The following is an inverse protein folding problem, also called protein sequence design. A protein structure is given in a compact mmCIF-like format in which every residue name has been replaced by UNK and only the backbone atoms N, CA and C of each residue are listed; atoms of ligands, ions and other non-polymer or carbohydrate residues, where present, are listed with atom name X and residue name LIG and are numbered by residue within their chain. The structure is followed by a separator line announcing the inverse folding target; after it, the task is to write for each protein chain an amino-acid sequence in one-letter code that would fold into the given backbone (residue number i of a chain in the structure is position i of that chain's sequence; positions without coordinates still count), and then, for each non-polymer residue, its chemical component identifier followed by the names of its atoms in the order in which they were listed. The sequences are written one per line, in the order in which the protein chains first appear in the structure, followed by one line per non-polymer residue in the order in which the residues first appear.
data_IF_543968943024
#
_entry.id   IF_543968943024
#
_cell.length_a   1.000
_cell.length_b   1.000
_cell.length_c   1.000
_cell.angle_alpha   90.00
_cell.angle_beta   90.00
_cell.angle_gamma   90.00
#
_symmetry.space_group_name_H-M   'P 1'
#
loop_
_entity.id
_entity.type
_entity.pdbx_description
1 polymer ?
#
# COMPACT_ATOMS: atom_id res chain seq x y z
N UNK A 1 -23.07 -6.64 10.11
CA UNK A 1 -22.21 -5.78 9.74
C UNK A 1 -21.76 -6.86 8.35
N UNK A 2 -22.33 -6.64 7.07
CA UNK A 2 -21.21 -7.61 5.97
C UNK A 2 -20.70 -6.63 5.20
N UNK A 3 -19.78 -6.04 5.64
CA UNK A 3 -18.90 -5.28 5.15
C UNK A 3 -18.26 -6.24 4.66
N UNK A 4 -17.98 -5.90 2.55
CA UNK A 4 -17.64 -6.92 1.71
C UNK A 4 -16.21 -6.82 2.18
N UNK A 5 -15.24 -8.02 2.07
CA UNK A 5 -13.78 -7.94 2.67
C UNK A 5 -13.36 -7.34 1.45
N UNK A 6 -12.06 -6.35 1.73
CA UNK A 6 -11.55 -5.56 0.61
C UNK A 6 -11.10 -6.37 -0.39
N UNK A 7 -11.03 -5.95 -1.68
CA UNK A 7 -10.05 -7.04 -2.58
C UNK A 7 -8.85 -7.41 -2.05
N UNK A 8 -8.50 -8.38 -2.49
CA UNK A 8 -6.67 -8.69 -2.64
C UNK A 8 -5.86 -7.79 -3.30
N UNK A 9 -4.67 -7.64 -3.27
CA UNK A 9 -3.79 -7.49 -4.17
C UNK A 9 -3.87 -8.00 -5.53
N UNK A 10 -4.31 -9.94 -5.53
CA UNK A 10 -4.38 -10.29 -7.04
C UNK A 10 -5.65 -9.75 -7.66
N UNK A 11 -6.81 -9.68 -7.13
CA UNK A 11 -7.97 -8.50 -7.64
C UNK A 11 -8.00 -7.36 -7.94
N UNK A 12 -6.94 -6.63 -7.15
CA UNK A 12 -6.62 -5.12 -7.91
C UNK A 12 -5.72 -5.46 -9.18
N UNK A 13 -4.92 -6.41 -8.57
CA UNK A 13 -3.76 -6.74 -10.21
C UNK A 13 -5.04 -6.89 -11.37
N UNK A 14 -5.73 -7.80 -11.52
CA UNK A 14 -6.23 -8.26 -12.00
C UNK A 14 -7.30 -7.28 -13.08
N UNK A 15 -8.19 -6.86 -11.91
CA UNK A 15 -8.70 -4.91 -12.04
C UNK A 15 -7.79 -4.56 -13.28
N UNK A 16 -6.47 -4.23 -12.71
CA UNK A 16 -6.02 -3.38 -13.70
C UNK A 16 -5.68 -3.64 -14.73
N UNK A 17 -5.39 -5.18 -14.97
CA UNK A 17 -5.05 -5.69 -16.13
C UNK A 17 -6.48 -5.49 -17.41
N UNK A 18 -7.38 -5.82 -16.47
CA UNK A 18 -8.52 -6.26 -17.23
C UNK A 18 -9.11 -4.41 -17.85
N UNK A 19 -8.76 -3.61 -16.77
CA UNK A 19 -8.61 -1.93 -17.49
C UNK A 19 -8.01 -2.00 -18.61
N UNK A 20 -6.87 -2.08 -18.65
CA UNK A 20 -5.69 -2.27 -19.80
C UNK A 20 -6.39 -2.48 -20.63
N UNK A 21 -6.77 -3.68 -21.14
CA UNK A 21 -7.59 -4.33 -22.09
C UNK A 21 -9.04 -4.11 -22.86
N UNK A 22 -9.32 -3.14 -21.92
CA UNK A 22 -11.00 -2.76 -22.69
C UNK A 22 -10.84 -1.15 -22.95
N UNK A 23 -11.18 -1.34 -24.22
CA UNK A 23 -10.85 -0.30 -25.09
C UNK A 23 -11.27 1.06 -24.52
N UNK A 24 -11.00 2.21 -25.52
CA UNK A 24 -11.80 3.48 -24.50
C UNK A 24 -12.89 3.46 -24.94
N UNK A 25 -13.73 3.31 -25.86
CA UNK A 25 -15.00 3.38 -26.57
C UNK A 25 -15.94 2.71 -25.81
N UNK A 26 -15.91 1.45 -25.13
CA UNK A 26 -16.25 0.33 -24.14
C UNK A 26 -16.37 1.07 -22.75
N UNK A 27 -16.19 1.68 -22.10
CA UNK A 27 -15.76 2.06 -20.89
C UNK A 27 -17.03 3.63 -20.67
N UNK A 28 -17.94 3.69 -20.16
CA UNK A 28 -19.30 4.29 -19.77
C UNK A 28 -18.73 4.76 -17.73
N UNK A 29 -18.65 6.24 -18.18
CA UNK A 29 -17.71 7.49 -16.98
C UNK A 29 -18.62 8.26 -16.67
N UNK A 30 -19.43 7.83 -15.38
CA UNK A 30 -20.67 8.74 -14.55
C UNK A 30 -19.52 9.31 -13.82
N UNK A 31 -18.23 9.64 -13.63
CA UNK A 31 -17.46 10.34 -12.89
C UNK A 31 -16.99 11.37 -13.51
N UNK A 32 -17.21 12.39 -12.85
CA UNK A 32 -16.29 13.44 -13.34
C UNK A 32 -15.07 14.39 -12.96
N UNK A 33 -13.91 14.23 -13.96
CA UNK A 33 -12.65 14.73 -13.42
C UNK A 33 -12.25 14.94 -12.29
N UNK A 34 -12.87 15.73 -11.46
CA UNK A 34 -12.40 16.49 -9.99
C UNK A 34 -12.55 15.29 -9.38
N UNK A 35 -13.58 14.19 -8.77
CA UNK A 35 -13.58 13.43 -8.36
C UNK A 35 -12.31 12.47 -8.83
N UNK A 36 -12.28 12.27 -10.24
CA UNK A 36 -11.65 11.36 -10.41
C UNK A 36 -9.91 11.89 -9.68
N UNK A 37 -10.03 13.42 -10.02
CA UNK A 37 -8.60 13.69 -9.57
C UNK A 37 -8.16 13.61 -7.64
N UNK A 38 -9.59 13.50 -6.68
CA UNK A 38 -9.60 13.49 -5.64
C UNK A 38 -8.90 12.14 -5.27
N UNK A 39 -9.70 11.17 -6.10
CA UNK A 39 -9.23 9.34 -5.37
C UNK A 39 -8.04 9.04 -5.85
N UNK A 40 -7.28 9.52 -7.12
CA UNK A 40 -5.71 9.94 -7.07
C UNK A 40 -4.87 10.61 -6.28
N UNK A 41 -5.13 11.55 -5.72
CA UNK A 41 -4.33 12.15 -4.79
C UNK A 41 -4.91 11.62 -3.49
N UNK A 42 -5.74 10.84 -2.65
CA UNK A 42 -5.75 10.22 -1.78
C UNK A 42 -4.88 8.90 -1.96
N UNK A 43 -4.74 8.26 -2.60
CA UNK A 43 -3.65 7.07 -3.15
C UNK A 43 -2.75 7.38 -3.04
N UNK A 44 -1.79 8.94 -3.64
CA UNK A 44 -0.79 8.55 -3.77
C UNK A 44 -0.30 9.51 -2.26
N UNK A 45 -0.92 10.43 -1.94
CA UNK A 45 -0.75 10.51 -0.69
C UNK A 45 -1.05 9.41 0.45
N UNK A 46 -1.48 8.22 0.68
CA UNK A 46 -1.50 7.06 1.02
C UNK A 46 -0.32 6.06 0.96
N UNK A 47 0.45 6.07 -0.60
CA UNK A 47 1.37 5.61 -0.98
C UNK A 47 3.02 5.95 -0.44
N UNK A 48 2.56 7.47 -0.07
CA UNK A 48 3.95 8.31 0.17
C UNK A 48 3.59 8.32 1.37
N UNK A 49 2.63 8.01 2.51
CA UNK A 49 2.84 8.01 3.73
C UNK A 49 3.41 6.66 4.54
N UNK A 50 2.39 5.63 3.59
CA UNK A 50 3.52 4.37 4.13
C UNK A 50 5.04 4.55 3.90
N UNK A 51 5.38 4.82 2.60
CA UNK A 51 6.81 4.61 2.41
C UNK A 51 7.58 5.53 3.10
N UNK A 52 6.84 6.89 3.54
CA UNK A 52 7.79 6.96 4.69
C UNK A 52 7.54 6.59 5.98
N UNK A 53 6.65 5.69 6.57
CA UNK A 53 6.55 5.19 7.59
C UNK A 53 7.50 3.79 7.21
N UNK A 54 7.54 3.02 6.62
CA UNK A 54 8.59 2.22 6.38
C UNK A 54 10.30 2.69 6.26
N UNK A 55 10.49 4.06 5.76
CA UNK A 55 11.93 4.56 5.83
C UNK A 55 11.85 4.65 7.24
N UNK A 56 10.93 4.95 8.09
CA UNK A 56 11.41 4.98 9.41
C UNK A 56 11.43 4.07 10.38
N UNK A 57 11.36 3.15 10.09
CA UNK A 57 10.95 1.50 10.86
C UNK A 57 12.23 0.71 10.14
N UNK A 58 12.63 0.95 9.17
CA UNK A 58 14.10 0.51 8.45
C UNK A 58 15.17 0.22 9.11
N UNK A 59 15.72 -0.77 9.35
CA UNK A 59 16.95 -0.35 9.98
C UNK A 59 16.76 -0.65 11.79
N UNK A 60 15.30 0.01 11.96
CA UNK A 60 15.27 0.09 13.69
C UNK A 60 15.31 -1.49 14.25
N UNK A 61 15.93 -1.45 15.05
CA UNK A 61 16.38 -2.75 15.81
C UNK A 61 17.18 -2.26 16.84
N UNK A 62 16.44 -3.22 18.14
CA UNK A 62 17.45 -3.31 19.20
C UNK A 62 18.77 -3.81 19.34
N UNK A 63 19.98 -3.14 19.72
CA UNK A 63 20.88 -4.14 19.73
C UNK A 63 21.43 -4.23 21.12
N UNK A 64 21.97 -5.20 21.59
CA UNK A 64 22.10 -5.91 22.80
C UNK A 64 23.75 -6.02 22.91
N UNK A 65 23.93 -5.95 22.38
CA UNK A 65 25.88 -5.55 21.92
C UNK A 65 26.37 -6.58 22.70
N UNK A 66 27.44 -5.63 24.12
CA UNK A 66 28.02 -6.79 24.97
C UNK A 66 27.38 -6.94 26.33
N UNK A 67 26.14 -6.93 26.24
CA UNK A 67 25.10 -7.24 27.59
C UNK A 67 25.07 -8.94 27.96
N UNK A 68 25.95 -8.78 28.92
CA UNK A 68 26.45 -10.53 29.27
C UNK A 68 25.03 -11.37 30.08
N UNK A 69 24.89 -12.51 29.95
CA UNK A 69 24.10 -13.41 30.31
C UNK A 69 23.27 -13.17 31.48
N UNK A 70 24.13 -12.35 32.36
CA UNK A 70 23.76 -11.98 33.70
C UNK A 70 22.30 -10.80 33.94
N UNK A 71 22.19 -10.70 32.19
CA UNK A 71 21.03 -9.51 32.18
C UNK A 71 19.80 -10.33 30.99
N UNK A 72 19.83 -11.61 31.36
CA UNK A 72 19.01 -12.43 30.34
C UNK A 72 17.61 -11.64 30.37
N UNK A 73 17.04 -10.98 31.31
CA UNK A 73 15.70 -10.06 31.47
C UNK A 73 15.94 -8.96 30.32
N UNK A 74 16.93 -8.52 29.84
CA UNK A 74 17.18 -7.07 29.02
C UNK A 74 17.51 -7.69 27.85
N UNK A 75 17.82 -8.78 27.43
CA UNK A 75 18.33 -9.42 26.25
C UNK A 75 17.10 -10.27 25.81
N UNK A 76 15.90 -11.21 26.71
CA UNK A 76 14.63 -11.14 26.29
C UNK A 76 13.63 -9.38 25.90
N UNK A 77 13.80 -8.98 26.81
CA UNK A 77 13.02 -7.42 26.11
C UNK A 77 13.17 -7.24 25.19
N UNK A 78 14.52 -6.90 24.68
CA UNK A 78 15.10 -6.71 23.56
C UNK A 78 14.81 -7.01 22.48
N UNK A 79 14.61 -8.59 22.41
CA UNK A 79 14.25 -9.64 21.54
C UNK A 79 12.90 -9.46 21.27
N UNK A 80 11.76 -9.59 22.49
CA UNK A 80 10.66 -9.18 22.03
C UNK A 80 10.57 -8.00 21.49
N UNK A 81 11.16 -6.92 21.71
CA UNK A 81 11.00 -5.17 21.03
C UNK A 81 11.10 -5.98 20.09
N UNK A 82 12.42 -6.21 18.89
CA UNK A 82 12.81 -6.85 17.75
C UNK A 82 11.69 -7.08 17.18
N UNK A 83 11.05 -8.56 17.63
CA UNK A 83 10.32 -9.22 17.22
C UNK A 83 8.19 -8.50 16.83
N UNK A 84 8.06 -7.32 17.77
CA UNK A 84 7.16 -6.78 17.57
C UNK A 84 7.68 -5.93 16.68
N UNK A 85 8.77 -5.31 16.28
CA UNK A 85 9.02 -4.23 15.39
C UNK A 85 8.95 -4.95 13.74
N UNK A 86 8.93 -5.98 13.55
CA UNK A 86 9.47 -7.13 12.80
C UNK A 86 7.66 -7.17 12.27
N UNK A 87 6.75 -7.37 13.15
CA UNK A 87 5.67 -7.31 12.91
C UNK A 87 4.84 -6.04 12.48
N UNK A 88 5.49 -5.10 12.49
CA UNK A 88 5.27 -3.86 12.32
C UNK A 88 5.51 -3.55 10.86
N UNK A 89 6.83 -3.74 10.49
CA UNK A 89 7.71 -3.68 9.42
C UNK A 89 7.08 -4.83 8.74
N UNK A 90 6.43 -5.92 8.69
CA UNK A 90 5.54 -6.41 7.44
C UNK A 90 4.25 -6.06 7.58
N UNK A 91 3.59 -5.63 8.35
CA UNK A 91 2.63 -4.59 8.48
C UNK A 91 2.38 -3.64 7.45
N UNK A 92 3.47 -2.88 7.57
CA UNK A 92 3.72 -1.64 6.85
C UNK A 92 4.43 -2.31 4.94
N UNK A 93 4.92 -3.00 5.25
CA UNK A 93 4.94 -3.60 3.84
C UNK A 93 3.75 -4.46 3.21
N UNK A 94 3.18 -5.24 4.10
CA UNK A 94 1.73 -5.65 3.55
C UNK A 94 1.27 -4.61 2.89
N UNK A 95 0.74 -3.58 3.61
CA UNK A 95 -0.12 -2.34 3.16
C UNK A 95 0.63 -1.59 1.84
N UNK A 96 1.45 -1.36 2.53
CA UNK A 96 2.35 -0.62 1.05
C UNK A 96 2.47 -1.17 -0.34
N UNK A 97 2.06 -2.71 -0.37
CA UNK A 97 2.03 -3.42 -1.61
C UNK A 97 0.71 -2.84 -2.18
N UNK A 98 -0.65 -3.10 -1.31
CA UNK A 98 -1.83 -2.99 -1.44
C UNK A 98 -2.06 -1.59 -1.95
N UNK A 99 -1.85 -0.69 -1.27
CA UNK A 99 -1.43 0.75 -1.70
C UNK A 99 -1.37 1.06 -2.99
N UNK A 100 0.15 0.60 -3.45
CA UNK A 100 0.83 0.83 -4.71
C UNK A 100 0.11 -0.15 -6.05
N UNK A 101 -0.85 -1.46 -5.63
CA UNK A 101 -1.82 -2.48 -6.06
C UNK A 101 -3.15 -1.08 -6.32
N UNK A 102 -3.31 -0.56 -5.59
CA UNK A 102 -4.53 0.31 -5.87
C UNK A 102 -3.91 1.78 -6.45
N UNK A 103 -3.04 2.09 -6.68
CA UNK A 103 -2.21 3.41 -7.23
C UNK A 103 -2.50 3.07 -8.56
N UNK A 104 -2.16 1.79 -8.83
CA UNK A 104 -2.05 1.45 -10.25
C UNK A 104 -3.29 1.09 -11.22
N UNK A 105 -4.24 0.38 -10.21
CA UNK A 105 -5.61 0.47 -11.04
C UNK A 105 -6.11 1.89 -11.62
N UNK A 106 -6.03 3.02 -9.92
CA UNK A 106 -7.02 3.81 -10.35
C UNK A 106 -6.00 4.64 -11.31
N UNK A 107 -4.50 4.96 -11.63
CA UNK A 107 -3.96 5.44 -12.70
C UNK A 107 -4.39 4.46 -13.88
N UNK A 108 -4.40 3.15 -14.37
CA UNK A 108 -4.56 2.41 -15.44
C UNK A 108 -6.04 2.96 -15.95
N UNK A 109 -7.16 2.93 -14.78
CA UNK A 109 -8.71 4.15 -15.17
C UNK A 109 -8.22 5.38 -15.91
N UNK A 110 -7.71 5.98 -15.17
CA UNK A 110 -7.44 7.40 -15.29
C UNK A 110 -6.77 7.50 -16.73
N UNK A 111 -5.85 6.97 -17.16
CA UNK A 111 -5.18 6.86 -18.52
C UNK A 111 -6.75 6.26 -19.34
N UNK A 112 -7.01 5.64 -19.24
CA UNK A 112 -8.36 5.25 -20.17
C UNK A 112 -9.55 6.33 -20.52
N UNK A 113 -9.72 6.77 -19.47
CA UNK A 113 -10.68 7.69 -19.36
C UNK A 113 -10.24 8.77 -20.05
N UNK A 114 -8.83 9.58 -19.91
CA UNK A 114 -8.36 10.54 -20.65
C UNK A 114 -8.49 10.31 -22.22
N UNK A 115 -7.99 9.10 -22.55
CA UNK A 115 -8.00 8.64 -23.89
C UNK A 115 -9.41 8.95 -24.57
N UNK A 116 -10.76 8.37 -23.54
CA UNK A 116 -11.93 8.38 -24.57
C UNK A 116 -12.30 10.02 -24.01
N UNK A 117 -12.25 10.82 -23.48
CA UNK A 117 -12.78 12.18 -23.82
C UNK A 117 -11.62 12.99 -24.50
N UNK A 118 -11.04 12.44 -25.83
CA UNK A 118 -10.17 13.11 -26.54
C UNK A 118 -8.94 13.94 -26.12
N UNK A 119 -8.44 13.39 -24.74
CA UNK A 119 -7.03 14.08 -24.19
C UNK A 119 -5.90 13.54 -25.13
#
# INVERSE_FOLDING_TARGET
MGGKEPPSIQDLNQYASQIKQVSPEQLTVELNEADLGNWKRAVDSVVGSLTSAKALVDGKRVDVGSVSSDFQSAIDTADNINKSGDQVRANIDANLAFAKALQDLIKSAFDKIKIQSGG
#
